data_IF_074845446857
#
_entry.id   IF_074845446857
#
_cell.length_a   1.000
_cell.length_b   1.000
_cell.length_c   1.000
_cell.angle_alpha   90.00
_cell.angle_beta   90.00
_cell.angle_gamma   90.00
#
_symmetry.space_group_name_H-M   'P 1'
#
loop_
_entity.id
_entity.type
_entity.pdbx_description
1 polymer ?
#
# COMPACT_ATOMS: atom_id res chain seq x y z
N UNK A 1 -10.27 6.08 -5.83
CA UNK A 1 -9.53 7.29 -5.20
C UNK A 1 -8.24 6.97 -5.68
N UNK A 2 -7.65 8.52 -5.61
CA UNK A 2 -6.65 8.90 -6.67
C UNK A 2 -5.28 7.73 -6.33
N UNK A 3 -4.26 7.04 -7.48
CA UNK A 3 -3.47 6.35 -6.32
C UNK A 3 -2.40 7.51 -6.37
N UNK A 4 -1.75 7.27 -4.51
CA UNK A 4 -1.09 8.26 -4.02
C UNK A 4 -0.06 8.02 -4.79
N UNK A 5 1.00 9.54 -5.48
CA UNK A 5 1.74 9.25 -6.28
C UNK A 5 3.41 8.97 -5.25
N UNK A 6 4.21 8.21 -6.07
CA UNK A 6 5.37 8.05 -5.58
C UNK A 6 6.08 8.89 -4.68
N UNK A 7 6.41 10.16 -5.36
CA UNK A 7 6.45 11.40 -4.50
C UNK A 7 6.34 11.64 -3.09
N UNK A 8 5.13 11.20 -2.82
CA UNK A 8 4.20 11.48 -1.60
C UNK A 8 4.81 10.73 -0.61
N UNK A 9 5.67 9.08 -0.86
CA UNK A 9 5.99 8.10 0.11
C UNK A 9 7.67 8.90 0.59
N UNK A 10 8.51 9.39 -0.66
CA UNK A 10 9.44 9.77 -0.36
C UNK A 10 9.85 10.39 0.38
N UNK A 11 8.95 11.81 0.88
CA UNK A 11 8.24 13.23 2.01
C UNK A 11 8.74 12.07 3.39
N UNK A 12 8.03 11.02 3.59
CA UNK A 12 6.81 10.50 4.92
C UNK A 12 8.12 10.01 5.93
N UNK A 13 8.72 9.90 7.13
CA UNK A 13 9.27 9.27 7.91
C UNK A 13 8.93 8.00 7.78
N UNK A 14 10.08 6.85 8.33
CA UNK A 14 9.80 5.22 8.03
C UNK A 14 9.18 5.07 9.05
N UNK A 15 8.82 5.79 10.21
CA UNK A 15 7.81 4.95 11.33
C UNK A 15 6.08 5.09 10.47
N UNK A 16 6.23 6.29 9.91
CA UNK A 16 4.82 6.96 9.12
C UNK A 16 4.62 5.75 8.38
N UNK A 17 5.67 5.46 7.57
CA UNK A 17 5.43 4.43 6.03
C UNK A 17 5.19 2.99 6.31
N UNK A 18 5.65 2.59 7.98
CA UNK A 18 5.50 1.04 7.96
C UNK A 18 4.13 1.24 8.75
N UNK A 19 3.82 2.05 9.41
CA UNK A 19 2.20 1.97 10.20
C UNK A 19 1.07 2.33 8.36
N UNK A 20 1.18 3.15 7.61
CA UNK A 20 0.40 3.01 6.62
C UNK A 20 0.63 2.13 5.98
N UNK A 21 1.94 1.43 5.60
CA UNK A 21 1.80 -0.08 5.00
C UNK A 21 0.84 -1.10 5.96
N UNK A 22 1.26 -1.03 6.83
CA UNK A 22 0.39 -2.18 7.64
C UNK A 22 -1.38 -2.11 7.83
N UNK A 23 -1.53 -0.49 7.24
CA UNK A 23 -3.19 -0.17 7.61
C UNK A 23 -3.49 -0.67 6.35
N UNK A 24 -2.53 -0.38 4.63
CA UNK A 24 -3.01 -0.64 3.75
C UNK A 24 -3.01 -1.74 3.31
N UNK A 25 -2.20 -2.67 4.13
CA UNK A 25 -2.36 -4.09 3.87
C UNK A 25 -3.89 -4.74 4.73
N UNK A 26 -3.84 -4.34 5.70
CA UNK A 26 -5.09 -5.03 6.32
C UNK A 26 -6.35 -4.57 5.66
N UNK A 27 -6.83 -3.43 5.00
CA UNK A 27 -7.57 -2.96 3.61
C UNK A 27 -7.37 -3.70 2.88
N UNK A 28 -6.15 -4.23 1.96
CA UNK A 28 -6.17 -5.03 1.11
C UNK A 28 -7.02 -6.28 1.47
N UNK A 29 -6.84 -6.90 2.78
CA UNK A 29 -7.16 -8.21 3.31
C UNK A 29 -8.52 -8.00 3.52
N UNK A 30 -9.10 -6.99 3.47
CA UNK A 30 -10.38 -6.86 4.09
C UNK A 30 -11.46 -7.15 3.13
N UNK A 31 -11.04 -5.58 1.94
CA UNK A 31 -11.28 -5.42 0.44
C UNK A 31 -11.97 -7.00 -0.43
N UNK A 32 -10.42 -7.76 -0.26
CA UNK A 32 -10.25 -9.42 -0.69
C UNK A 32 -11.25 -9.95 -0.62
N UNK A 33 -11.57 -9.70 0.78
CA UNK A 33 -12.63 -11.08 1.62
C UNK A 33 -14.19 -10.54 1.22
N UNK A 34 -14.30 -8.95 1.44
CA UNK A 34 -15.26 -8.54 0.58
C UNK A 34 -15.85 -8.81 -0.80
N UNK A 35 -14.55 -8.90 -1.60
CA UNK A 35 -14.84 -9.32 -2.46
C UNK A 35 -15.70 -11.15 -3.06
N UNK A 36 -14.79 -11.32 -2.53
CA UNK A 36 -14.61 -13.14 -2.28
C UNK A 36 -16.32 -13.49 -1.92
N UNK A 37 -17.13 -12.24 -0.91
CA UNK A 37 -18.19 -12.76 -0.24
C UNK A 37 -19.20 -12.40 -1.01
N UNK A 38 -19.10 -11.06 -1.58
CA UNK A 38 -20.16 -10.40 -2.00
C UNK A 38 -20.34 -9.99 -3.43
N UNK A 39 -19.22 -9.91 -4.24
CA UNK A 39 -18.45 -9.53 -5.71
C UNK A 39 -18.20 -7.75 -5.36
N UNK A 40 -17.13 -7.16 -5.33
CA UNK A 40 -17.32 -6.24 -5.45
C UNK A 40 -17.53 -5.38 -6.74
N UNK A 41 -18.09 -4.26 -6.54
CA UNK A 41 -18.30 -3.72 -7.45
C UNK A 41 -17.55 -2.68 -8.54
N UNK A 42 -16.34 -3.01 -7.81
CA UNK A 42 -14.93 -2.23 -8.64
C UNK A 42 -13.62 -3.03 -8.03
N UNK A 43 -13.55 -4.15 -8.49
CA UNK A 43 -12.26 -4.98 -8.25
C UNK A 43 -10.68 -4.05 -8.70
N UNK A 44 -11.40 -3.24 -9.22
CA UNK A 44 -9.44 -2.20 -9.81
C UNK A 44 -9.35 -1.62 -8.51
N UNK A 45 -9.82 -1.79 -7.14
CA UNK A 45 -9.40 -0.74 -6.00
C UNK A 45 -8.50 -1.94 -5.38
N UNK A 46 -8.75 -3.02 -5.47
CA UNK A 46 -7.86 -3.83 -5.15
C UNK A 46 -6.53 -4.04 -5.51
N UNK A 47 -6.51 -3.61 -6.88
CA UNK A 47 -5.32 -3.91 -7.70
C UNK A 47 -4.39 -2.55 -7.85
N UNK A 48 -5.31 -0.99 -7.13
CA UNK A 48 -4.58 -0.05 -6.79
C UNK A 48 -3.78 -0.22 -5.78
N UNK A 49 -4.55 -0.52 -4.72
CA UNK A 49 -3.96 -0.52 -3.10
C UNK A 49 -2.76 -1.33 -2.99
N UNK A 50 -3.03 -2.82 -3.79
CA UNK A 50 -1.22 -4.07 -4.28
C UNK A 50 -0.40 -2.46 -4.74
N UNK A 51 -0.44 -1.76 -5.72
CA UNK A 51 0.79 -0.82 -6.10
C UNK A 51 0.91 -0.13 -4.92
N UNK A 52 -0.19 0.78 -4.66
CA UNK A 52 0.42 1.34 -3.25
C UNK A 52 1.28 0.62 -2.15
N UNK A 53 0.83 -0.55 -2.12
CA UNK A 53 1.45 -1.76 -1.05
C UNK A 53 2.99 -1.48 -1.23
N UNK A 54 3.05 -1.92 -2.64
CA UNK A 54 4.29 -2.11 -3.52
C UNK A 54 5.31 -0.98 -3.09
N UNK A 55 4.95 -0.15 -3.75
CA UNK A 55 5.60 1.51 -3.73
C UNK A 55 6.14 1.95 -1.75
N UNK A 56 5.53 1.60 -1.36
CA UNK A 56 5.34 1.66 0.51
C UNK A 56 6.87 0.49 0.60
N UNK A 57 7.16 -0.40 0.25
CA UNK A 57 7.46 -1.27 0.03
C UNK A 57 9.06 -1.38 -0.42
N UNK A 58 9.14 -1.16 -2.21
CA UNK A 58 9.95 -0.79 -2.57
C UNK A 58 10.90 0.23 -1.89
N UNK A 59 9.93 1.60 -0.80
CA UNK A 59 10.65 2.45 -0.68
C UNK A 59 11.60 2.05 1.05
N UNK A 60 10.83 1.53 1.78
CA UNK A 60 11.48 1.11 2.79
C UNK A 60 13.03 0.06 2.39
N UNK A 61 12.82 -1.13 1.39
CA UNK A 61 13.79 -1.54 0.74
C UNK A 61 15.24 -0.77 0.07
N UNK A 62 14.82 0.53 -0.15
CA UNK A 62 15.49 1.37 -0.69
C UNK A 62 16.45 2.10 0.64
N UNK A 63 15.08 2.50 1.40
CA UNK A 63 16.34 2.92 2.66
C UNK A 63 17.05 2.40 3.65
N UNK A 64 16.48 0.56 3.58
CA UNK A 64 17.44 -0.08 4.28
C UNK A 64 18.58 -0.21 3.87
N UNK A 65 18.69 -0.87 2.30
CA UNK A 65 19.75 -1.05 1.29
C UNK A 65 20.59 0.68 1.38
N UNK A 66 20.32 1.51 1.28
CA UNK A 66 20.88 2.84 1.47
C UNK A 66 21.84 3.33 2.67
N UNK A 67 21.28 2.24 4.14
CA UNK A 67 22.10 2.39 5.00
C UNK A 67 22.53 1.66 5.54
N UNK A 68 23.22 0.26 4.64
CA UNK A 68 24.01 -0.74 3.89
C UNK A 68 24.97 -0.32 3.31
#
# INVERSE_FOLDING_TARGET
MALKKYSEFAGLDTEVLERDLNTAVTEWHRLKLEHKIKGLQNPVQIRHIRKEIAQMKTELIKRTSAKA
#
